data_IF_693213549586
#
_entry.id   IF_693213549586
#
_cell.length_a   1.000
_cell.length_b   1.000
_cell.length_c   1.000
_cell.angle_alpha   90.00
_cell.angle_beta   90.00
_cell.angle_gamma   90.00
#
_symmetry.space_group_name_H-M   'P 1'
#
loop_
_entity.id
_entity.type
_entity.pdbx_description
1 polymer ?
#
# COMPACT_ATOMS: atom_id res chain seq x y z
N UNK A 1 -15.24 -10.39 -21.16
CA UNK A 1 -14.41 -9.61 -21.39
C UNK A 1 -12.85 -10.07 -20.65
N UNK A 2 -11.81 -10.04 -21.22
CA UNK A 2 -10.52 -10.56 -21.18
C UNK A 2 -10.12 -10.16 -19.80
N UNK A 3 -9.48 -10.48 -18.60
CA UNK A 3 -9.09 -9.79 -17.18
C UNK A 3 -7.67 -9.07 -18.22
N UNK A 4 -7.90 -7.48 -18.17
CA UNK A 4 -6.61 -6.76 -18.67
C UNK A 4 -5.55 -6.89 -17.53
N UNK A 5 -4.32 -7.66 -18.21
CA UNK A 5 -3.03 -8.30 -17.70
C UNK A 5 -2.35 -7.23 -18.43
N UNK A 6 -1.53 -6.90 -17.02
CA UNK A 6 -0.73 -5.97 -16.30
C UNK A 6 0.63 -5.73 -16.59
N UNK A 7 1.23 -5.27 -17.39
CA UNK A 7 3.16 -5.73 -17.56
C UNK A 7 3.41 -4.31 -16.19
N UNK A 8 5.02 -4.78 -15.93
CA UNK A 8 5.38 -4.08 -15.06
C UNK A 8 5.90 -2.37 -16.14
N UNK A 9 5.90 -1.21 -15.13
CA UNK A 9 6.31 -0.08 -15.36
C UNK A 9 8.43 -0.45 -15.81
N UNK A 10 9.11 0.15 -16.85
CA UNK A 10 10.25 0.10 -16.77
C UNK A 10 10.84 0.92 -15.28
N UNK A 11 9.99 1.94 -15.59
CA UNK A 11 10.55 2.92 -14.33
C UNK A 11 9.39 3.00 -13.72
N UNK A 12 10.07 3.29 -12.07
CA UNK A 12 9.50 3.76 -10.37
C UNK A 12 9.93 5.47 -10.52
N UNK A 13 8.96 5.98 -10.20
CA UNK A 13 9.30 7.98 -9.80
C UNK A 13 9.24 7.84 -8.67
N UNK A 14 9.94 8.71 -7.61
CA UNK A 14 9.76 8.75 -6.72
C UNK A 14 9.05 10.53 -6.44
N UNK A 15 8.75 10.61 -5.59
CA UNK A 15 7.55 11.85 -5.04
C UNK A 15 8.82 13.53 -5.34
N UNK A 16 9.87 13.27 -5.18
CA UNK A 16 10.98 13.97 -5.87
C UNK A 16 11.72 14.23 -7.22
N UNK A 17 10.63 13.02 -8.05
CA UNK A 17 10.77 12.89 -9.51
C UNK A 17 11.91 12.46 -9.74
N UNK A 18 12.59 12.02 -8.82
CA UNK A 18 13.64 11.18 -9.49
C UNK A 18 13.08 9.58 -10.04
N UNK A 19 13.69 9.26 -11.09
CA UNK A 19 13.15 8.32 -11.87
C UNK A 19 13.99 6.95 -11.47
N UNK A 20 13.86 5.97 -11.23
CA UNK A 20 14.82 4.70 -10.95
C UNK A 20 14.02 3.63 -11.83
N UNK A 21 15.04 2.54 -12.47
CA UNK A 21 14.44 1.17 -13.39
C UNK A 21 14.10 0.36 -11.95
N UNK A 22 13.07 0.16 -12.35
CA UNK A 22 12.35 -0.95 -11.05
C UNK A 22 12.73 -2.13 -11.42
N UNK A 23 13.63 -2.73 -11.82
CA UNK A 23 14.49 -3.86 -11.48
C UNK A 23 15.60 -3.28 -10.05
N UNK A 24 15.80 -2.39 -10.32
CA UNK A 24 16.60 -1.65 -9.31
C UNK A 24 15.74 -1.86 -7.70
N UNK A 25 14.87 -1.34 -7.53
CA UNK A 25 14.04 -1.33 -6.76
C UNK A 25 13.68 -2.51 -5.89
N UNK A 26 13.02 -3.72 -6.69
CA UNK A 26 12.50 -5.15 -6.43
C UNK A 26 13.97 -5.54 -6.14
N UNK A 27 15.13 -5.58 -6.36
CA UNK A 27 16.17 -6.25 -6.24
C UNK A 27 16.68 -5.82 -4.72
N UNK A 28 16.67 -4.51 -4.61
CA UNK A 28 17.16 -3.96 -3.50
C UNK A 28 16.20 -4.46 -2.01
N UNK A 29 14.88 -3.95 -2.20
CA UNK A 29 13.46 -4.62 -1.31
C UNK A 29 13.38 -6.03 -1.02
N UNK A 30 14.11 -7.12 -2.26
CA UNK A 30 14.00 -8.45 -1.82
C UNK A 30 15.55 -8.69 -0.90
N UNK A 31 16.54 -8.24 -1.50
CA UNK A 31 17.51 -8.31 -0.47
C UNK A 31 17.33 -7.72 1.17
N UNK A 32 16.67 -6.88 1.13
CA UNK A 32 16.29 -6.40 2.35
C UNK A 32 15.59 -7.08 3.16
N UNK A 33 14.52 -7.95 2.68
CA UNK A 33 13.40 -8.85 3.14
C UNK A 33 14.71 -9.95 3.87
N UNK A 34 15.61 -10.20 2.52
CA UNK A 34 16.37 -11.37 3.04
C UNK A 34 17.03 -11.11 4.16
N UNK A 35 17.76 -10.29 4.06
CA UNK A 35 18.26 -9.49 5.41
C UNK A 35 17.67 -9.26 6.74
N UNK A 36 16.27 -9.01 6.94
CA UNK A 36 15.72 -8.91 7.96
C UNK A 36 15.45 -10.24 8.47
N UNK A 37 14.78 -10.92 7.10
CA UNK A 37 14.64 -12.42 7.63
C UNK A 37 16.05 -13.35 8.62
N UNK A 38 16.97 -12.79 7.97
CA UNK A 38 17.99 -14.02 8.59
C UNK A 38 18.57 -13.55 10.03
N UNK A 39 18.52 -11.82 9.96
CA UNK A 39 18.72 -11.38 11.21
C UNK A 39 17.57 -11.84 11.90
N UNK A 40 16.46 -11.90 12.01
CA UNK A 40 15.25 -12.56 12.79
C UNK A 40 15.59 -13.96 13.29
N UNK A 41 16.04 -14.98 12.61
CA UNK A 41 16.40 -15.96 12.55
C UNK A 41 17.94 -16.21 13.51
N UNK A 42 18.82 -15.18 13.56
CA UNK A 42 19.86 -15.29 14.24
C UNK A 42 19.10 -14.95 15.81
N UNK A 43 18.32 -13.94 15.91
CA UNK A 43 17.93 -13.25 17.11
C UNK A 43 16.99 -14.54 17.61
N UNK A 44 16.55 -15.38 16.98
CA UNK A 44 15.53 -16.74 17.37
C UNK A 44 16.07 -17.50 17.78
N UNK A 45 17.51 -18.02 17.87
CA UNK A 45 18.65 -18.88 17.51
C UNK A 45 18.47 -20.18 16.85
N UNK A 46 17.27 -19.93 15.64
CA UNK A 46 16.97 -20.81 14.18
C UNK A 46 18.01 -20.35 13.80
N UNK A 47 19.14 -22.06 13.53
CA UNK A 47 19.84 -22.39 12.45
C UNK A 47 19.43 -22.96 11.07
N UNK A 48 19.05 -21.96 10.59
CA UNK A 48 19.05 -22.53 8.92
C UNK A 48 19.80 -22.41 8.26
N UNK A 49 20.07 -23.41 7.44
CA UNK A 49 21.14 -23.06 6.36
C UNK A 49 20.19 -22.37 5.04
N UNK A 50 20.47 -21.01 4.29
CA UNK A 50 20.54 -20.36 3.16
C UNK A 50 19.67 -21.46 2.49
N UNK A 51 20.13 -22.20 2.12
CA UNK A 51 19.60 -23.11 0.69
C UNK A 51 18.53 -24.14 1.31
N UNK A 52 18.06 -24.26 2.60
CA UNK A 52 16.88 -25.11 3.24
C UNK A 52 15.51 -24.11 3.20
N UNK A 53 16.06 -22.96 2.72
CA UNK A 53 15.12 -21.68 2.85
C UNK A 53 14.68 -21.79 1.27
N UNK A 54 12.48 -21.98 1.38
CA UNK A 54 11.85 -22.37 0.62
C UNK A 54 11.30 -20.69 0.59
N UNK A 55 11.20 -19.70 -0.44
CA UNK A 55 10.61 -18.32 -0.30
C UNK A 55 9.60 -18.58 -1.52
N UNK A 56 8.56 -18.12 -0.85
CA UNK A 56 7.20 -17.79 -1.41
C UNK A 56 7.14 -16.34 -1.69
N UNK A 57 6.80 -15.56 -2.64
CA UNK A 57 6.81 -14.46 -3.32
C UNK A 57 5.56 -14.62 -3.46
N UNK A 58 4.44 -13.69 -3.14
CA UNK A 58 3.36 -13.37 -3.60
C UNK A 58 3.16 -12.32 -4.46
N UNK A 59 2.55 -12.47 -5.94
CA UNK A 59 2.26 -11.40 -6.68
C UNK A 59 0.35 -11.32 -7.01
N UNK A 60 0.58 -10.29 -7.90
CA UNK A 60 -0.48 -9.36 -8.17
C UNK A 60 -1.51 -10.63 -9.42
N UNK A 61 -2.52 -10.67 -9.36
CA UNK A 61 -3.16 -11.80 -10.33
C UNK A 61 -3.27 -11.05 -11.36
N UNK A 62 -3.18 -9.99 -11.71
CA UNK A 62 -2.96 -9.05 -12.88
C UNK A 62 -2.14 -9.16 -14.10
N UNK A 63 -0.78 -9.85 -13.33
CA UNK A 63 0.47 -10.03 -13.54
C UNK A 63 0.27 -11.13 -14.85
N UNK A 64 1.23 -10.69 -16.11
CA UNK A 64 1.22 -11.60 -16.93
C UNK A 64 2.67 -12.82 -16.89
N UNK A 65 2.51 -13.51 -17.82
CA UNK A 65 3.63 -14.47 -17.84
C UNK A 65 5.19 -13.91 -17.66
N UNK A 66 5.44 -12.43 -18.55
CA UNK A 66 6.48 -11.92 -18.36
C UNK A 66 6.69 -10.89 -17.23
N UNK A 67 5.50 -10.60 -16.41
CA UNK A 67 5.83 -9.39 -14.96
C UNK A 67 6.26 -10.57 -14.09
N UNK A 68 5.68 -11.92 -14.33
CA UNK A 68 6.24 -13.16 -13.07
C UNK A 68 7.74 -13.67 -13.54
N UNK A 69 8.03 -13.53 -14.50
CA UNK A 69 9.28 -13.72 -14.90
C UNK A 69 10.00 -13.04 -14.49
N UNK A 70 9.99 -11.83 -14.60
CA UNK A 70 10.37 -10.68 -14.42
C UNK A 70 11.12 -10.84 -12.82
N UNK A 71 9.80 -10.95 -12.11
CA UNK A 71 10.14 -11.22 -10.26
C UNK A 71 11.26 -12.50 -10.37
N UNK A 72 10.53 -13.59 -10.72
CA UNK A 72 11.75 -14.81 -10.70
C UNK A 72 13.40 -14.04 -10.84
N UNK A 73 13.69 -13.40 -12.14
CA UNK A 73 15.27 -13.45 -12.37
C UNK A 73 15.45 -12.34 -11.55
N UNK A 74 14.73 -11.22 -11.15
CA UNK A 74 14.89 -10.19 -9.81
C UNK A 74 15.12 -10.99 -8.62
N UNK A 75 14.34 -11.33 -8.08
CA UNK A 75 14.89 -12.86 -7.14
C UNK A 75 16.19 -13.36 -7.20
N UNK A 76 16.54 -14.23 -8.22
CA UNK A 76 17.78 -14.63 -8.39
C UNK A 76 18.77 -13.30 -8.36
N UNK A 77 18.71 -12.50 -8.77
CA UNK A 77 19.73 -11.71 -8.75
C UNK A 77 19.93 -10.84 -7.37
N UNK A 78 18.58 -10.82 -6.28
CA UNK A 78 18.83 -10.60 -5.02
C UNK A 78 19.49 -11.74 -4.30
N UNK A 79 19.89 -12.94 -4.83
CA UNK A 79 20.49 -13.76 -3.72
C UNK A 79 19.52 -14.42 -2.80
N UNK A 80 18.25 -14.43 -3.47
CA UNK A 80 16.69 -14.64 -2.72
C UNK A 80 17.18 -16.72 -2.57
N UNK A 81 17.24 -17.31 -3.97
CA UNK A 81 17.18 -18.52 -4.42
C UNK A 81 18.19 -19.16 -4.83
N UNK A 82 18.46 -20.13 -5.18
CA UNK A 82 19.35 -20.76 -6.41
C UNK A 82 18.47 -22.06 -7.11
N UNK A 83 18.41 -21.26 -8.70
CA UNK A 83 17.69 -21.83 -10.07
C UNK A 83 17.86 -23.45 -9.40
N UNK A 84 19.13 -24.08 -8.87
CA UNK A 84 19.69 -25.68 -9.36
C UNK A 84 19.04 -26.18 -8.09
N UNK A 85 18.32 -25.72 -7.07
CA UNK A 85 17.17 -25.99 -5.88
C UNK A 85 15.64 -25.74 -6.37
N UNK A 86 15.47 -27.05 -7.00
CA UNK A 86 14.16 -27.53 -7.00
C UNK A 86 13.15 -26.93 -6.54
N UNK A 87 12.41 -25.95 -6.11
CA UNK A 87 11.12 -25.54 -5.66
C UNK A 87 11.34 -24.66 -4.59
N UNK A 88 12.91 -24.09 -4.35
CA UNK A 88 13.24 -23.48 -3.75
C UNK A 88 12.55 -21.32 -3.75
N UNK A 89 11.84 -21.25 -4.77
CA UNK A 89 10.85 -20.05 -4.90
C UNK A 89 10.32 -20.85 -5.66
N UNK A 90 8.96 -20.27 -4.84
CA UNK A 90 7.37 -20.15 -5.27
C UNK A 90 6.83 -18.44 -5.79
N UNK A 91 6.34 -18.54 -6.77
CA UNK A 91 5.34 -17.39 -6.99
C UNK A 91 4.11 -17.90 -6.73
N UNK A 92 3.57 -17.17 -5.77
CA UNK A 92 1.83 -17.81 -5.24
C UNK A 92 0.99 -16.35 -5.62
N UNK A 93 -0.05 -16.75 -6.58
CA UNK A 93 -0.95 -15.69 -6.52
C UNK A 93 -1.67 -15.28 -5.21
N UNK A 94 -1.97 -13.67 -5.19
CA UNK A 94 -2.40 -12.68 -4.28
C UNK A 94 -3.94 -13.73 -3.78
N UNK A 95 -4.68 -13.85 -4.86
CA UNK A 95 -6.04 -14.49 -5.08
C UNK A 95 -5.99 -15.94 -4.22
N UNK A 96 -4.53 -16.72 -5.02
CA UNK A 96 -4.65 -18.18 -4.24
C UNK A 96 -4.26 -18.11 -2.88
N UNK A 97 -3.52 -16.97 -2.18
CA UNK A 97 -3.45 -16.83 -0.82
C UNK A 97 -4.40 -16.45 0.01
N UNK A 98 -5.20 -15.36 -0.52
CA UNK A 98 -6.61 -15.18 -0.10
C UNK A 98 -7.12 -15.92 0.50
N UNK A 99 -7.65 -16.69 -0.58
CA UNK A 99 -8.49 -17.90 -0.64
C UNK A 99 -8.13 -19.07 0.68
N UNK A 100 -6.71 -19.56 0.14
CA UNK A 100 -6.06 -20.62 1.16
C UNK A 100 -6.79 -19.50 2.81
N UNK A 101 -6.17 -18.44 2.82
CA UNK A 101 -6.60 -17.66 4.14
C UNK A 101 -8.15 -17.70 4.99
N UNK A 102 -8.88 -17.36 3.94
CA UNK A 102 -10.54 -17.19 3.87
C UNK A 102 -10.84 -19.01 4.56
N UNK A 103 -10.55 -19.82 3.53
CA UNK A 103 -10.62 -21.17 4.13
C UNK A 103 -10.09 -21.56 5.50
N UNK A 104 -9.04 -21.25 5.61
CA UNK A 104 -8.27 -21.82 6.99
C UNK A 104 -8.97 -21.64 7.99
N UNK A 105 -9.09 -19.61 8.20
CA UNK A 105 -9.69 -18.71 8.85
C UNK A 105 -11.50 -19.58 9.56
N UNK A 106 -11.79 -20.08 8.66
CA UNK A 106 -13.16 -20.40 8.66
C UNK A 106 -13.74 -21.84 9.15
N UNK A 107 -12.25 -22.83 8.49
CA UNK A 107 -12.10 -23.68 9.01
C UNK A 107 -12.53 -24.04 10.54
N UNK A 108 -12.31 -23.59 11.23
CA UNK A 108 -12.51 -23.60 12.73
C UNK A 108 -14.17 -23.66 13.31
N UNK A 109 -14.13 -22.34 12.82
CA UNK A 109 -15.94 -22.06 13.10
C UNK A 109 -16.88 -22.82 12.12
N UNK A 110 -17.25 -22.48 10.89
CA UNK A 110 -18.08 -22.54 10.02
C UNK A 110 -17.11 -23.13 9.01
N UNK A 111 -16.75 -24.63 8.28
CA UNK A 111 -16.13 -25.43 7.43
C UNK A 111 -16.94 -24.82 5.77
N UNK A 112 -16.13 -24.17 5.42
CA UNK A 112 -16.81 -24.19 3.90
C UNK A 112 -17.15 -25.65 3.39
N UNK A 113 -18.13 -25.77 2.47
CA UNK A 113 -18.32 -27.14 1.73
C UNK A 113 -17.82 -27.27 0.53
N UNK A 114 -17.70 -28.43 -0.51
CA UNK A 114 -18.06 -28.06 -2.02
C UNK A 114 -19.18 -27.46 -2.24
N UNK A 115 -19.19 -26.83 -3.59
CA UNK A 115 -20.35 -26.54 -3.78
C UNK A 115 -20.52 -25.09 -3.36
N UNK A 116 -20.38 -24.59 -1.87
CA UNK A 116 -20.50 -22.83 -1.19
C UNK A 116 -19.97 -21.96 -1.75
N UNK A 117 -20.91 -21.00 -1.67
CA UNK A 117 -19.85 -19.67 -2.44
C UNK A 117 -19.49 -18.95 -1.30
N UNK A 118 -18.69 -18.03 -1.65
CA UNK A 118 -18.70 -16.82 -0.70
C UNK A 118 -18.15 -15.42 -1.33
N UNK A 119 -18.12 -14.73 -0.78
CA UNK A 119 -17.62 -13.04 -1.41
C UNK A 119 -16.86 -12.99 -0.62
N UNK A 120 -15.59 -12.76 -1.26
CA UNK A 120 -14.52 -11.70 -0.59
C UNK A 120 -14.07 -10.59 -1.19
N UNK A 121 -14.08 -9.41 -0.08
CA UNK A 121 -14.09 -8.15 -0.23
C UNK A 121 -13.13 -7.38 0.06
N UNK A 122 -11.61 -7.55 -0.95
CA UNK A 122 -10.41 -7.16 -0.40
C UNK A 122 -10.22 -5.65 -0.96
N UNK A 123 -10.42 -4.73 -0.09
CA UNK A 123 -10.00 -3.19 -0.08
C UNK A 123 -8.34 -3.03 -0.45
N UNK A 124 -8.07 -2.92 -1.44
CA UNK A 124 -6.54 -2.59 -1.64
C UNK A 124 -6.39 -0.41 -1.75
N UNK A 125 -5.03 -0.40 -1.62
CA UNK A 125 -4.43 0.88 -1.48
C UNK A 125 -5.11 1.74 -2.47
N UNK A 126 -4.46 1.15 -3.77
CA UNK A 126 -5.35 2.39 -5.02
C UNK A 126 -6.39 1.44 -5.58
N UNK A 127 -6.28 0.27 -5.61
CA UNK A 127 -7.71 -0.68 -6.14
C UNK A 127 -7.98 -1.41 -5.18
N UNK A 128 -9.41 -1.93 -5.38
CA UNK A 128 -10.11 -2.61 -4.59
C UNK A 128 -10.87 -3.71 -5.09
N UNK A 129 -10.94 -4.94 -5.14
CA UNK A 129 -11.93 -5.94 -5.95
C UNK A 129 -12.68 -7.11 -4.52
N UNK A 130 -13.73 -6.66 -5.74
CA UNK A 130 -15.06 -7.92 -4.95
C UNK A 130 -15.41 -8.97 -5.56
N UNK A 131 -15.03 -10.39 -4.79
CA UNK A 131 -15.00 -11.57 -6.41
C UNK A 131 -15.76 -12.51 -5.38
N UNK A 132 -16.53 -13.33 -6.12
CA UNK A 132 -17.82 -14.20 -5.20
C UNK A 132 -16.70 -15.37 -6.20
N UNK A 133 -16.55 -16.34 -4.98
CA UNK A 133 -15.82 -18.05 -5.17
C UNK A 133 -16.75 -19.00 -4.37
N UNK A 134 -16.63 -20.04 -5.48
CA UNK A 134 -17.29 -21.30 -5.12
C UNK A 134 -15.92 -23.02 -4.75
N UNK A 135 -16.38 -23.04 -3.60
CA UNK A 135 -15.26 -23.95 -3.08
C UNK A 135 -15.82 -25.47 -4.08
N UNK A 136 -14.42 -25.52 -4.56
CA UNK A 136 -14.76 -26.69 -5.46
C UNK A 136 -13.95 -27.86 -4.76
N UNK A 137 -12.83 -27.86 -4.22
CA UNK A 137 -12.14 -28.84 -2.78
C UNK A 137 -11.93 -28.37 -1.80
N UNK A 138 -10.77 -29.10 -1.25
CA UNK A 138 -10.46 -28.82 -0.09
C UNK A 138 -9.73 -27.07 0.38
N UNK A 139 -8.80 -27.28 -0.13
CA UNK A 139 -8.26 -25.89 -0.75
C UNK A 139 -8.49 -25.16 -2.12
N UNK A 140 -9.26 -25.54 -2.73
CA UNK A 140 -9.39 -24.84 -4.40
C UNK A 140 -10.67 -24.53 -4.09
N UNK A 141 -10.83 -23.58 -5.02
CA UNK A 141 -11.71 -22.23 -5.69
C UNK A 141 -11.67 -21.70 -6.97
N UNK A 142 -13.10 -22.26 -7.29
CA UNK A 142 -13.33 -21.20 -8.79
C UNK A 142 -13.98 -20.28 -8.71
N UNK A 143 -13.23 -18.42 -8.97
CA UNK A 143 -13.65 -17.64 -9.02
C UNK A 143 -15.04 -17.46 -10.26
N UNK A 144 -16.12 -16.95 -9.77
CA UNK A 144 -17.56 -17.05 -10.39
C UNK A 144 -17.59 -15.62 -11.06
N UNK A 145 -17.27 -14.49 -10.44
CA UNK A 145 -16.72 -13.28 -10.94
C UNK A 145 -16.40 -12.56 -9.75
N UNK A 146 -15.57 -11.30 -10.19
CA UNK A 146 -14.54 -9.93 -9.80
C UNK A 146 -15.13 -8.90 -10.22
N UNK A 147 -15.67 -7.79 -9.72
CA UNK A 147 -15.59 -7.05 -9.54
C UNK A 147 -14.73 -5.65 -9.23
N UNK A 148 -13.68 -4.83 -10.27
CA UNK A 148 -12.94 -4.19 -9.99
C UNK A 148 -13.33 -2.64 -9.44
N UNK A 149 -12.85 -2.14 -8.63
CA UNK A 149 -13.02 -0.96 -8.11
C UNK A 149 -12.30 0.13 -8.22
N UNK A 150 -12.07 1.01 -8.55
CA UNK A 150 -11.34 1.92 -9.10
C UNK A 150 -10.21 2.83 -8.22
N UNK A 151 -11.64 2.47 -6.68
CA UNK A 151 -10.88 3.65 -5.72
C UNK A 151 -10.48 2.49 -4.37
N UNK A 152 -9.22 3.09 -3.77
CA UNK A 152 -8.82 1.91 -2.74
C UNK A 152 -8.78 3.34 -1.73
N UNK A 153 -8.04 2.66 -0.66
CA UNK A 153 -8.32 3.37 0.52
C UNK A 153 -7.30 4.60 0.09
N UNK A 154 -6.42 4.77 -0.51
CA UNK A 154 -5.55 6.27 -0.85
C UNK A 154 -6.41 7.41 -1.60
N UNK A 155 -7.67 6.85 -1.69
CA UNK A 155 -8.48 7.90 -1.94
C UNK A 155 -8.74 8.90 -0.56
N UNK A 156 -8.49 8.51 0.22
CA UNK A 156 -8.42 9.23 1.36
C UNK A 156 -7.23 10.37 1.69
N UNK A 157 -5.97 9.79 1.42
CA UNK A 157 -4.93 10.36 1.26
C UNK A 157 -4.63 11.73 0.49
N UNK A 158 -5.66 10.83 -0.92
CA UNK A 158 -5.82 11.97 -2.27
C UNK A 158 -6.70 13.32 -1.41
N UNK A 159 -7.80 12.85 -0.69
CA UNK A 159 -8.63 14.07 -0.59
C UNK A 159 -8.34 15.07 0.41
N UNK A 160 -7.33 14.38 1.06
CA UNK A 160 -6.99 15.38 1.93
C UNK A 160 -5.97 16.20 1.75
N UNK A 161 -5.07 15.94 0.73
CA UNK A 161 -4.25 16.53 -0.24
C UNK A 161 -4.90 17.59 -1.14
N UNK A 162 -6.02 17.26 -1.62
CA UNK A 162 -6.73 18.37 -2.23
C UNK A 162 -7.75 19.32 -1.31
N UNK A 163 -7.87 18.86 -0.03
CA UNK A 163 -7.87 20.09 0.75
C UNK A 163 -6.63 21.23 1.40
N UNK A 164 -5.80 20.48 1.28
CA UNK A 164 -4.24 21.65 1.74
C UNK A 164 -4.60 22.28 0.14
N UNK A 165 -4.46 21.86 -0.90
CA UNK A 165 -4.04 22.57 -2.38
C UNK A 165 -5.05 23.21 -2.44
N UNK A 166 -6.36 23.38 -1.52
CA UNK A 166 -7.62 24.28 -1.87
C UNK A 166 -7.07 25.58 -0.66
N UNK A 167 -6.42 25.20 0.50
CA UNK A 167 -6.38 25.98 1.32
C UNK A 167 -5.00 26.95 0.76
N UNK A 168 -4.16 26.25 0.48
CA UNK A 168 -2.88 26.97 0.37
C UNK A 168 -2.58 26.91 -1.42
N UNK A 169 -3.62 26.50 -2.05
CA UNK A 169 -3.21 27.05 -3.78
C UNK A 169 -2.52 25.64 -3.84
N UNK A 170 -3.01 24.83 -5.16
CA UNK A 170 -2.48 23.91 -5.83
C UNK A 170 -0.84 24.67 -6.52
N UNK A 171 -0.57 25.08 -6.50
CA UNK A 171 0.68 25.86 -7.51
C UNK A 171 1.66 25.80 -6.22
N UNK A 172 1.54 26.47 -4.62
CA UNK A 172 1.96 26.29 -3.75
C UNK A 172 2.61 25.19 -3.66
N UNK A 173 1.36 24.11 -3.76
CA UNK A 173 1.61 22.87 -3.05
C UNK A 173 2.89 22.21 -3.82
N UNK A 174 3.01 22.06 -4.90
CA UNK A 174 3.86 21.64 -5.95
C UNK A 174 4.90 22.12 -6.24
N UNK A 175 5.50 23.78 -5.69
CA UNK A 175 6.82 24.50 -5.35
C UNK A 175 7.48 23.55 -4.31
N UNK A 176 6.56 23.42 -2.86
CA UNK A 176 7.26 22.70 -2.05
C UNK A 176 7.68 21.36 -2.24
N UNK A 177 6.47 20.57 -2.94
CA UNK A 177 6.92 19.05 -3.47
C UNK A 177 8.33 19.25 -4.43
N UNK A 178 8.91 20.12 -5.09
CA UNK A 178 9.90 20.48 -5.71
C UNK A 178 10.95 20.75 -4.51
N UNK A 179 10.91 21.96 -4.22
CA UNK A 179 11.87 22.71 -3.25
C UNK A 179 11.94 21.75 -2.31
N UNK A 180 11.39 21.57 -1.05
CA UNK A 180 11.54 19.92 -0.04
C UNK A 180 10.58 19.05 -0.20
N UNK A 181 11.36 17.93 -1.05
CA UNK A 181 10.38 16.56 -1.18
C UNK A 181 10.52 15.85 0.30
N UNK A 182 11.55 16.06 0.58
CA UNK A 182 11.88 15.07 2.13
C UNK A 182 10.62 15.68 3.08
N UNK A 183 10.16 16.50 3.44
CA UNK A 183 9.56 17.34 4.00
C UNK A 183 8.12 16.76 3.22
N UNK A 184 7.41 16.80 1.77
CA UNK A 184 6.81 16.67 0.74
C UNK A 184 6.34 15.05 1.13
N UNK A 185 7.09 14.37 1.62
CA UNK A 185 7.21 12.57 1.49
C UNK A 185 6.74 12.56 3.07
N UNK A 186 7.60 13.23 3.88
CA UNK A 186 6.65 13.26 5.03
C UNK A 186 5.80 13.38 5.46
N UNK A 187 5.04 14.38 4.83
CA UNK A 187 3.46 15.17 5.09
C UNK A 187 2.66 14.25 4.76
N UNK A 188 3.04 13.52 3.31
CA UNK A 188 2.36 12.18 2.85
C UNK A 188 2.20 10.95 4.14
N UNK A 189 3.27 10.69 4.41
CA UNK A 189 3.29 9.63 5.46
C UNK A 189 2.88 10.02 6.76
N UNK A 190 2.89 11.01 6.74
CA UNK A 190 1.74 11.59 8.10
C UNK A 190 0.12 11.36 7.87
N UNK A 191 -0.06 11.63 6.83
CA UNK A 191 -1.00 11.67 6.19
C UNK A 191 -1.85 10.43 6.79
N UNK A 192 -1.28 9.61 5.68
CA UNK A 192 -1.11 7.65 5.59
C UNK A 192 -1.43 7.18 7.11
N UNK A 193 -0.55 7.29 7.73
CA UNK A 193 -0.47 6.77 9.34
C UNK A 193 -1.84 7.52 10.09
N UNK A 194 -1.72 8.68 9.75
CA UNK A 194 -3.41 8.89 10.37
C UNK A 194 -4.59 7.89 9.98
N UNK A 195 -4.60 8.07 9.01
CA UNK A 195 -5.86 7.43 8.36
C UNK A 195 -5.68 6.06 8.44
N UNK A 196 -4.41 5.34 8.56
CA UNK A 196 -4.52 4.37 9.08
C UNK A 196 -4.86 3.58 10.54
N UNK A 197 -4.12 4.63 12.12
CA UNK A 197 -5.02 5.16 12.65
C UNK A 197 -6.18 4.92 13.56
N UNK A 198 -6.93 5.82 12.23
CA UNK A 198 -8.28 6.06 12.38
C UNK A 198 -9.06 4.74 12.17
N UNK A 199 -8.79 3.83 11.47
CA UNK A 199 -9.59 2.73 10.93
C UNK A 199 -9.03 1.14 11.86
N UNK A 200 -7.69 1.92 13.10
CA UNK A 200 -7.61 0.34 14.08
C UNK A 200 -8.22 1.15 15.60
N UNK A 201 -8.51 1.78 15.42
CA UNK A 201 -9.06 2.44 16.41
C UNK A 201 -10.53 3.08 16.34
N UNK A 202 -10.91 1.70 16.87
CA UNK A 202 -12.79 2.07 16.58
C UNK A 202 -13.44 2.91 17.14
N UNK A 203 -13.28 3.50 17.37
CA UNK A 203 -13.50 5.07 18.72
C UNK A 203 -14.03 5.95 17.70
N UNK A 204 -15.05 6.02 16.34
CA UNK A 204 -15.71 6.61 15.64
C UNK A 204 -15.84 8.15 16.22
N UNK A 205 -15.65 8.25 17.63
CA UNK A 205 -15.69 9.68 18.29
C UNK A 205 -14.36 10.08 18.84
N UNK A 206 -14.05 11.52 18.00
CA UNK A 206 -13.01 11.73 18.64
C UNK A 206 -11.83 12.74 17.33
N UNK A 207 -11.03 13.56 18.24
CA UNK A 207 -10.59 14.42 17.01
C UNK A 207 -9.28 13.91 16.72
N UNK A 208 -9.28 13.68 15.67
CA UNK A 208 -7.85 13.20 14.44
C UNK A 208 -7.01 14.09 14.32
N UNK A 209 -5.87 14.13 14.53
CA UNK A 209 -4.68 15.10 14.64
C UNK A 209 -3.63 14.36 13.55
N UNK A 210 -3.98 15.25 11.95
CA UNK A 210 -2.50 15.17 11.13
C UNK A 210 -1.70 15.87 11.87
N UNK A 211 -0.34 15.43 11.93
CA UNK A 211 0.93 16.09 12.27
C UNK A 211 1.57 17.04 10.80
N UNK A 212 1.48 17.93 10.97
CA UNK A 212 2.11 18.61 9.60
C UNK A 212 3.29 19.15 10.04
N UNK A 213 3.90 18.96 9.02
CA UNK A 213 5.43 19.22 9.30
C UNK A 213 5.85 21.09 9.34
N UNK A 214 6.61 21.03 10.06
CA UNK A 214 7.36 22.54 10.42
C UNK A 214 7.74 23.39 9.11
N UNK A 215 8.62 22.61 8.22
CA UNK A 215 8.77 23.07 7.23
C UNK A 215 7.83 22.73 5.98
N UNK A 216 6.77 22.44 6.41
CA UNK A 216 5.57 22.73 5.15
C UNK A 216 5.24 24.13 5.93
N UNK A 217 4.79 24.26 7.06
CA UNK A 217 3.85 25.49 7.83
C UNK A 217 4.72 26.67 6.91
N UNK A 218 6.31 26.70 7.58
CA UNK A 218 7.24 27.89 7.36
C UNK A 218 7.08 28.22 6.15
N UNK A 219 7.13 26.85 4.69
CA UNK A 219 6.97 27.38 3.35
C UNK A 219 5.62 27.65 3.42
N UNK A 220 4.52 27.46 3.54
CA UNK A 220 3.32 28.31 3.23
C UNK A 220 2.79 29.61 3.70
N UNK A 221 3.67 30.00 5.08
CA UNK A 221 3.75 30.80 5.66
C UNK A 221 4.13 32.56 4.43
N UNK A 222 5.14 32.18 3.66
CA UNK A 222 6.19 32.69 3.54
C UNK A 222 5.69 32.90 1.85
N UNK A 223 4.92 31.71 1.40
CA UNK A 223 4.16 31.77 -0.21
C UNK A 223 2.67 32.31 -0.25
N UNK A 224 1.95 31.85 0.98
CA UNK A 224 0.86 31.87 0.76
C UNK A 224 -0.15 33.69 0.63
N UNK A 225 -0.90 33.95 0.26
CA UNK A 225 -1.48 35.83 0.50
C UNK A 225 -3.07 35.57 1.69
N UNK A 226 -2.54 36.33 2.25
CA UNK A 226 -3.68 35.72 3.51
C UNK A 226 -3.33 35.25 5.03
N UNK A 227 -4.02 34.95 5.89
CA UNK A 227 -4.07 34.47 6.79
C UNK A 227 -4.52 33.07 7.18
N UNK A 228 -3.68 32.07 6.95
CA UNK A 228 -3.64 30.55 6.95
C UNK A 228 -4.75 30.42 7.96
N UNK A 229 -5.34 30.81 8.58
CA UNK A 229 -6.27 30.71 9.94
C UNK A 229 -7.61 30.73 9.37
N UNK A 230 -7.46 32.13 8.54
CA UNK A 230 -8.54 32.29 7.80
C UNK A 230 -9.02 31.79 6.53
N UNK A 231 -8.37 31.35 6.14
CA UNK A 231 -8.40 30.53 4.66
C UNK A 231 -9.03 29.29 5.17
N UNK A 232 -8.47 28.65 6.32
CA UNK A 232 -8.71 27.39 6.61
C UNK A 232 -10.52 27.54 7.40
N UNK A 233 -10.84 28.27 7.94
CA UNK A 233 -11.89 28.79 8.70
C UNK A 233 -13.04 29.26 7.33
N UNK A 234 -12.30 29.47 6.28
CA UNK A 234 -13.39 29.54 5.35
C UNK A 234 -13.77 28.36 4.53
N UNK A 235 -13.01 27.07 4.52
CA UNK A 235 -12.85 26.06 3.63
C UNK A 235 -14.17 25.40 3.79
N UNK A 236 -14.86 24.95 2.78
CA UNK A 236 -15.81 23.83 2.73
C UNK A 236 -15.67 23.19 1.79
N UNK A 237 -15.35 21.51 2.40
CA UNK A 237 -15.19 20.27 1.22
C UNK A 237 -16.07 19.39 1.28
N UNK A 238 -16.68 19.28 0.41
CA UNK A 238 -17.65 18.06 0.15
C UNK A 238 -19.29 18.61 0.69
N UNK A 239 -19.49 19.95 1.10
CA UNK A 239 -20.93 20.12 1.45
C UNK A 239 -20.48 20.25 3.19
N UNK A 240 -19.40 19.74 3.79
CA UNK A 240 -19.06 20.23 4.73
C UNK A 240 -17.93 21.46 5.27
N UNK A 241 -18.62 22.25 5.95
CA UNK A 241 -17.59 23.43 6.49
C UNK A 241 -17.06 23.61 7.70
N UNK A 242 -16.19 23.80 8.16
CA UNK A 242 -15.54 24.38 9.35
C UNK A 242 -15.19 22.95 10.50
N UNK A 243 -14.36 22.45 10.63
CA UNK A 243 -13.57 22.37 11.96
C UNK A 243 -12.46 22.97 12.35
N UNK A 244 -12.65 23.72 13.67
CA UNK A 244 -11.57 24.45 14.29
C UNK A 244 -10.98 23.18 15.08
N UNK A 245 -9.54 23.16 15.00
CA UNK A 245 -8.66 23.84 16.49
C UNK A 245 -7.12 23.05 15.63
N UNK A 246 -6.80 24.29 15.39
CA UNK A 246 -5.33 24.71 15.08
C UNK A 246 -4.48 25.11 16.55
N UNK A 247 -4.68 24.46 17.57
CA UNK A 247 -3.39 24.86 18.60
C UNK A 247 -1.88 25.21 18.13
N UNK A 248 -2.18 26.37 17.55
CA UNK A 248 -0.58 26.40 17.66
C UNK A 248 -0.16 26.13 19.50
N UNK A 249 0.14 25.32 19.84
CA UNK A 249 1.38 25.57 21.24
C UNK A 249 2.65 26.40 20.67
N UNK A 250 2.52 27.80 20.97
CA UNK A 250 3.57 28.70 21.17
C UNK A 250 4.73 27.92 21.82
N UNK A 251 6.22 29.00 21.43
CA UNK A 251 7.31 29.14 21.49
C UNK A 251 8.30 28.21 21.96
#
# INVERSE_FOLDING_TARGET
>A
QGRKEATLKKELKSVSGVSIDTEIVFIRALQYCKQKLLKRLQQCAITAEENAIQWVIVVPDIWNEEARGLMQQWAIRANLWDPSIPGQLLLASENECRNMFVISELNDSKPLKKGDCYVLMDFGEAISDVACYQVSGQFEVKEITTVRIPWGFSCIDQDIMKIIEQICGKKVVQDFQAERPESYARLLDNITERRKSFFINKKTNGIYRIEIPFEFVHFMEECVTGDLSDLVSNLEYLGESGLDFFFFLNN
#
